data_IF_964328190518
#
_entry.id   IF_964328190518
#
_cell.length_a   1.000
_cell.length_b   1.000
_cell.length_c   1.000
_cell.angle_alpha   90.00
_cell.angle_beta   90.00
_cell.angle_gamma   90.00
#
_symmetry.space_group_name_H-M   'P 1'
#
loop_
_entity.id
_entity.type
_entity.pdbx_description
1 polymer ?
#
# COMPACT_ATOMS: atom_id res chain seq x y z
N UNK A 1 -11.58 -6.71 6.95
CA UNK A 1 -10.16 -7.59 6.54
C UNK A 1 -8.67 -6.76 6.58
N UNK A 2 -8.98 -5.49 5.94
CA UNK A 2 -7.84 -4.19 6.25
C UNK A 2 -7.37 -4.29 7.29
N UNK A 3 -8.00 -3.66 8.40
CA UNK A 3 -8.04 -3.58 10.08
C UNK A 3 -7.63 -4.42 10.77
N UNK A 4 -8.11 -5.77 10.45
CA UNK A 4 -7.45 -6.77 11.07
C UNK A 4 -6.40 -7.30 10.64
N UNK A 5 -5.81 -7.25 9.31
CA UNK A 5 -4.54 -7.00 9.06
C UNK A 5 -3.28 -6.21 9.12
N UNK A 6 -3.98 -4.92 9.26
CA UNK A 6 -2.66 -3.63 9.77
C UNK A 6 -2.98 -3.86 11.56
N UNK A 7 -3.71 -4.36 12.09
CA UNK A 7 -3.46 -4.82 13.67
C UNK A 7 -2.47 -6.19 13.94
N UNK A 8 -2.96 -7.35 13.35
CA UNK A 8 -2.00 -8.25 13.66
C UNK A 8 -0.86 -8.00 12.96
N UNK A 9 -0.39 -6.94 11.75
CA UNK A 9 0.98 -6.91 11.39
C UNK A 9 1.73 -5.88 11.80
N UNK A 10 1.24 -5.29 12.50
CA UNK A 10 1.67 -4.13 13.20
C UNK A 10 1.44 -4.17 15.03
N UNK A 11 1.33 -4.74 15.58
CA UNK A 11 0.92 -4.64 16.72
C UNK A 11 1.62 -3.78 17.50
N UNK A 12 1.52 -2.91 18.46
CA UNK A 12 1.77 -2.24 19.30
C UNK A 12 2.67 -1.41 18.39
N UNK A 13 2.31 -1.20 17.38
CA UNK A 13 3.38 -0.04 16.28
C UNK A 13 2.39 1.09 16.04
N UNK A 14 3.08 2.41 16.31
CA UNK A 14 1.76 3.60 15.93
C UNK A 14 1.40 3.34 14.75
N UNK A 15 1.38 2.37 13.41
CA UNK A 15 0.65 2.23 12.30
C UNK A 15 -0.43 1.55 12.48
N UNK A 16 -0.58 0.92 13.30
CA UNK A 16 -1.83 -0.17 13.66
C UNK A 16 -2.96 0.47 14.22
N UNK A 17 -3.04 1.45 14.84
CA UNK A 17 -4.34 1.72 15.34
C UNK A 17 -5.39 2.64 14.14
N UNK A 18 -6.38 2.22 14.29
CA UNK A 18 -7.49 2.70 12.82
C UNK A 18 -7.58 4.04 12.31
N UNK A 19 -7.43 4.47 11.47
CA UNK A 19 -7.60 5.88 10.94
C UNK A 19 -8.89 6.45 12.02
N UNK A 20 -9.99 5.84 11.98
CA UNK A 20 -11.08 6.44 12.55
C UNK A 20 -11.35 6.81 13.65
N UNK A 21 -10.50 6.21 14.85
CA UNK A 21 -10.08 5.86 15.52
C UNK A 21 -11.01 4.71 16.39
N UNK A 22 -11.11 4.93 17.90
CA UNK A 22 -12.46 3.32 18.78
C UNK A 22 -13.59 4.60 18.88
N UNK A 23 -14.73 4.35 19.30
CA UNK A 23 -15.67 4.73 19.82
C UNK A 23 -15.37 5.61 20.92
N UNK A 24 -14.77 4.59 21.96
CA UNK A 24 -14.15 5.86 23.36
C UNK A 24 -13.33 6.91 22.65
N UNK A 25 -12.37 6.66 21.83
CA UNK A 25 -11.34 8.22 21.77
C UNK A 25 -12.03 9.10 20.77
N UNK A 26 -13.31 8.77 20.12
CA UNK A 26 -14.10 9.78 20.03
C UNK A 26 -15.08 10.41 20.60
N UNK A 27 -15.84 9.54 21.56
CA UNK A 27 -16.55 10.45 22.50
C UNK A 27 -16.06 11.04 23.36
N UNK A 28 -14.57 10.83 23.85
CA UNK A 28 -13.72 11.37 25.07
C UNK A 28 -12.81 12.19 24.05
N UNK A 29 -13.42 12.52 22.88
CA UNK A 29 -12.34 14.02 21.98
C UNK A 29 -13.38 15.02 22.92
N UNK A 30 -12.32 15.82 23.37
CA UNK A 30 -12.30 17.10 23.64
C UNK A 30 -11.62 17.97 22.80
N UNK A 31 -12.57 20.02 22.74
CA UNK A 31 -11.97 20.67 21.98
C UNK A 31 -10.90 21.19 22.02
N UNK A 32 -9.98 20.89 23.24
CA UNK A 32 -8.30 21.25 23.80
C UNK A 32 -7.54 19.70 23.10
N UNK A 33 -8.05 18.44 23.16
CA UNK A 33 -7.58 18.03 22.51
C UNK A 33 -7.45 17.84 21.02
N UNK A 34 -8.06 18.47 20.68
CA UNK A 34 -8.01 18.99 19.03
C UNK A 34 -7.34 20.18 18.74
N UNK A 35 -7.48 20.83 18.92
CA UNK A 35 -6.62 21.85 19.17
C UNK A 35 -5.25 21.63 19.73
N UNK A 36 -5.17 21.19 20.48
CA UNK A 36 -3.45 20.32 20.90
C UNK A 36 -2.81 19.95 19.69
N UNK A 37 -4.03 18.89 19.15
CA UNK A 37 -3.31 18.05 18.13
C UNK A 37 -2.65 19.20 16.92
N UNK A 38 -3.97 20.32 16.06
CA UNK A 38 -3.92 21.37 15.50
C UNK A 38 -2.20 22.18 15.48
N UNK A 39 -2.37 22.98 17.01
CA UNK A 39 -0.92 23.07 17.12
C UNK A 39 0.70 22.62 17.21
N UNK A 40 0.62 21.91 17.38
CA UNK A 40 1.69 20.18 17.13
C UNK A 40 1.71 19.75 15.71
N UNK A 41 0.67 19.43 15.08
CA UNK A 41 0.61 18.70 13.75
C UNK A 41 0.50 20.24 12.38
N UNK A 42 -0.52 20.86 12.37
CA UNK A 42 -0.60 21.86 11.30
C UNK A 42 0.43 23.36 11.53
N UNK A 43 1.54 22.77 10.92
CA UNK A 43 2.72 23.63 11.04
C UNK A 43 3.38 24.19 9.44
N UNK A 44 4.21 25.15 9.28
CA UNK A 44 4.57 25.16 8.07
C UNK A 44 5.51 24.40 8.18
N UNK A 45 6.30 23.84 8.56
CA UNK A 45 7.28 22.51 8.48
C UNK A 45 6.35 21.43 8.25
N UNK A 46 5.62 21.17 8.20
CA UNK A 46 4.85 19.81 8.08
C UNK A 46 3.72 20.31 6.78
N UNK A 47 3.45 20.96 6.42
CA UNK A 47 2.45 21.68 5.18
C UNK A 47 2.94 21.88 4.06
N UNK A 48 2.74 21.17 2.77
CA UNK A 48 2.93 21.35 1.43
C UNK A 48 1.73 21.93 0.73
N UNK A 49 2.05 23.54 -0.24
CA UNK A 49 0.62 23.93 -0.71
C UNK A 49 1.31 23.19 -2.17
N UNK A 50 0.14 22.52 -2.57
CA UNK A 50 0.61 21.85 -4.10
C UNK A 50 -0.57 22.06 -4.83
N UNK A 51 0.37 23.14 -6.76
CA UNK A 51 -0.54 23.61 -7.22
C UNK A 51 -0.63 22.86 -8.36
N UNK A 52 -1.12 22.89 -9.68
CA UNK A 52 -0.95 22.25 -11.04
C UNK A 52 -2.26 22.53 -11.77
N UNK A 53 -1.89 23.38 -12.93
CA UNK A 53 -2.91 23.54 -14.02
C UNK A 53 -2.41 24.47 -14.90
N UNK A 54 -3.81 25.25 -15.58
CA UNK A 54 -3.69 27.09 -15.72
C UNK A 54 -3.07 27.72 -14.66
N UNK A 55 -2.03 28.06 -14.55
CA UNK A 55 -1.64 29.03 -13.18
C UNK A 55 -1.37 29.99 -13.47
N UNK A 56 -1.48 31.86 -13.16
CA UNK A 56 -1.48 32.58 -13.23
C UNK A 56 0.06 32.95 -12.33
N UNK A 57 0.92 34.32 -13.45
CA UNK A 57 1.81 34.19 -12.82
C UNK A 57 2.20 35.21 -11.64
N UNK A 58 1.56 35.11 -10.69
CA UNK A 58 1.50 35.88 -9.11
C UNK A 58 1.27 34.82 -8.32
N UNK A 59 0.90 33.36 -8.79
CA UNK A 59 0.40 32.36 -7.93
C UNK A 59 1.54 32.08 -7.20
N UNK A 60 2.62 32.49 -6.38
CA UNK A 60 3.39 32.07 -5.67
C UNK A 60 3.25 33.53 -4.49
N UNK A 61 3.25 34.23 -5.07
CA UNK A 61 2.96 36.10 -4.68
C UNK A 61 1.64 35.82 -3.91
N UNK A 62 0.59 34.96 -4.48
CA UNK A 62 -0.10 35.22 -3.43
C UNK A 62 -0.79 33.77 -2.35
N UNK A 63 0.13 32.90 -2.70
CA UNK A 63 0.79 31.53 -1.54
C UNK A 63 1.72 32.41 -0.23
N UNK A 64 2.56 32.88 -0.81
CA UNK A 64 3.79 33.62 0.19
C UNK A 64 2.19 34.63 1.07
N UNK A 65 1.52 35.45 0.38
CA UNK A 65 0.72 36.83 0.94
C UNK A 65 0.21 35.73 2.18
N UNK A 66 -0.28 34.45 1.71
CA UNK A 66 -1.52 33.76 2.55
C UNK A 66 -0.65 33.12 3.89
N UNK A 67 0.37 32.43 3.85
CA UNK A 67 1.49 31.60 4.51
C UNK A 67 2.45 31.90 4.54
N UNK A 68 3.08 33.31 4.32
CA UNK A 68 4.60 33.50 4.19
C UNK A 68 4.85 33.91 5.94
N UNK A 69 3.78 34.74 6.49
CA UNK A 69 3.13 34.88 7.95
C UNK A 69 2.93 33.65 8.97
N UNK A 70 2.99 32.39 8.33
CA UNK A 70 2.92 31.45 8.97
C UNK A 70 3.96 30.80 9.93
N UNK A 71 4.13 30.91 11.14
CA UNK A 71 5.85 30.46 12.13
C UNK A 71 4.69 28.76 12.76
N UNK A 72 5.68 28.21 13.40
CA UNK A 72 5.27 26.86 13.64
C UNK A 72 6.49 26.45 14.50
N UNK A 73 6.81 25.26 14.64
CA UNK A 73 7.99 24.31 15.61
C UNK A 73 7.81 23.07 14.64
N UNK A 74 9.45 22.93 14.18
CA UNK A 74 9.34 21.64 13.18
C UNK A 74 9.32 20.19 14.80
N UNK A 75 8.53 19.30 14.48
CA UNK A 75 8.25 18.34 14.70
C UNK A 75 8.82 17.45 14.45
N UNK A 76 9.90 16.67 15.12
CA UNK A 76 10.33 15.37 14.81
C UNK A 76 9.51 14.14 14.50
N UNK A 77 9.77 12.82 13.70
CA UNK A 77 8.98 11.89 14.05
C UNK A 77 9.80 11.09 14.72
N UNK A 78 9.54 10.31 15.82
CA UNK A 78 9.75 8.96 15.90
C UNK A 78 9.62 7.60 14.94
N UNK A 79 10.65 7.60 14.45
CA UNK A 79 10.59 6.10 13.20
C UNK A 79 10.51 4.99 14.33
N UNK A 80 9.96 4.34 13.98
CA UNK A 80 10.01 2.83 14.88
C UNK A 80 10.28 1.85 13.81
N UNK A 81 11.05 0.73 13.93
CA UNK A 81 10.57 -0.44 13.05
C UNK A 81 9.89 -1.38 13.62
N UNK A 82 8.79 -2.03 12.77
CA UNK A 82 7.53 -2.47 13.53
C UNK A 82 8.55 -4.48 13.84
N UNK A 83 7.68 -5.07 14.85
CA UNK A 83 8.43 -6.04 15.18
C UNK A 83 7.09 -6.87 14.92
N UNK A 84 7.12 -7.65 13.59
CA UNK A 84 6.23 -8.41 13.30
C UNK A 84 6.66 -9.65 12.92
N UNK A 85 5.63 -10.81 13.27
CA UNK A 85 5.68 -12.14 13.71
C UNK A 85 4.09 -12.81 12.86
N UNK A 86 3.97 -14.50 12.63
CA UNK A 86 2.87 -14.79 11.69
C UNK A 86 1.63 -14.69 12.82
N UNK A 87 0.96 -14.14 12.15
CA UNK A 87 -0.60 -13.87 13.50
C UNK A 87 -1.97 -14.24 11.64
N UNK A 88 -2.61 -14.45 12.90
CA UNK A 88 -3.89 -14.66 12.21
C UNK A 88 -5.31 -13.37 12.83
N UNK A 89 -5.68 -12.57 12.12
CA UNK A 89 -6.45 -11.76 12.96
C UNK A 89 -8.01 -11.51 12.21
N UNK A 90 -9.12 -12.15 12.89
CA UNK A 90 -10.56 -12.67 12.80
C UNK A 90 -11.59 -11.98 13.12
N UNK A 91 -12.26 -11.31 11.82
CA UNK A 91 -13.25 -10.71 12.98
C UNK A 91 -14.57 -11.52 12.38
N UNK A 92 -14.98 -12.11 13.17
CA UNK A 92 -16.17 -13.66 12.94
C UNK A 92 -17.30 -12.69 12.80
N UNK A 93 -17.97 -13.13 11.82
CA UNK A 93 -19.02 -12.48 11.55
C UNK A 93 -20.05 -13.42 10.09
N UNK A 94 -21.25 -13.73 9.96
CA UNK A 94 -21.70 -14.43 9.42
C UNK A 94 -22.29 -13.56 8.32
N UNK A 95 -21.67 -13.72 7.15
CA UNK A 95 -21.51 -13.46 5.95
C UNK A 95 -21.71 -13.95 4.80
N UNK A 96 -22.15 -13.34 3.71
CA UNK A 96 -22.45 -14.73 2.45
C UNK A 96 -20.87 -14.26 1.44
N UNK A 97 -19.77 -13.79 1.99
CA UNK A 97 -18.52 -13.51 1.34
C UNK A 97 -17.34 -13.56 2.86
N UNK A 98 -16.31 -14.33 2.70
CA UNK A 98 -15.13 -14.05 3.29
C UNK A 98 -14.98 -12.98 2.75
N UNK A 99 -14.25 -12.14 3.33
CA UNK A 99 -13.26 -10.89 3.03
C UNK A 99 -11.70 -11.01 3.30
N UNK A 100 -10.40 -11.57 2.63
CA UNK A 100 -9.39 -12.10 3.32
C UNK A 100 -8.23 -10.91 2.94
N UNK A 101 -7.32 -10.74 3.80
CA UNK A 101 -6.24 -9.84 3.54
C UNK A 101 -4.77 -10.68 3.73
N UNK A 102 -4.29 -11.12 2.93
CA UNK A 102 -3.26 -11.89 3.29
C UNK A 102 -1.69 -11.27 2.78
N UNK A 103 -0.85 -11.10 3.72
CA UNK A 103 0.69 -10.72 2.97
C UNK A 103 1.71 -10.80 3.72
N UNK A 104 3.09 -10.37 3.67
CA UNK A 104 4.19 -10.06 4.90
C UNK A 104 4.28 -8.55 4.52
N UNK A 105 5.39 -8.47 5.74
CA UNK A 105 5.97 -6.46 5.16
C UNK A 105 6.82 -7.01 4.43
N UNK A 106 7.15 -5.75 4.42
CA UNK A 106 8.02 -4.84 3.01
C UNK A 106 8.37 -3.88 3.36
N UNK A 107 8.95 -3.23 1.74
CA UNK A 107 9.45 -1.47 2.19
C UNK A 107 8.78 -1.00 2.76
N UNK A 108 9.81 -0.11 3.44
CA UNK A 108 9.46 1.50 3.53
C UNK A 108 9.54 2.22 2.13
N UNK A 109 8.78 3.57 2.10
CA UNK A 109 8.62 4.31 0.74
C UNK A 109 9.35 4.54 -0.36
N UNK A 110 10.83 4.65 0.47
CA UNK A 110 12.21 5.28 0.23
C UNK A 110 13.04 4.31 -0.13
N UNK A 111 12.70 3.13 -0.11
CA UNK A 111 13.71 1.63 -0.52
C UNK A 111 13.90 2.06 -2.16
N UNK A 112 15.09 1.94 -2.61
CA UNK A 112 14.90 1.78 -4.10
C UNK A 112 14.60 0.87 -4.69
N UNK A 113 13.99 -0.86 -4.44
CA UNK A 113 13.50 -1.90 -4.73
C UNK A 113 12.34 -1.32 -5.25
N UNK A 114 11.53 -0.31 -4.86
CA UNK A 114 9.95 0.47 -4.47
C UNK A 114 9.60 0.20 -6.21
N UNK A 115 10.19 0.37 -7.31
CA UNK A 115 9.85 0.13 -8.97
C UNK A 115 10.31 -1.30 -9.18
N UNK A 116 10.85 -2.06 -8.92
CA UNK A 116 10.92 -3.25 -9.16
C UNK A 116 9.86 -4.34 -8.95
N UNK A 117 9.33 -3.63 -6.64
CA UNK A 117 8.18 -4.57 -6.22
C UNK A 117 7.17 -3.84 -7.21
N UNK A 118 6.76 -2.67 -7.67
CA UNK A 118 5.85 -2.14 -8.50
C UNK A 118 5.53 -3.32 -9.88
N UNK A 119 6.36 -3.37 -9.99
CA UNK A 119 6.33 -4.62 -11.43
C UNK A 119 5.75 -5.78 -11.40
N UNK A 120 6.74 -6.63 -9.78
CA UNK A 120 5.88 -7.69 -9.60
C UNK A 120 4.51 -7.59 -9.17
N UNK A 121 3.98 -6.70 -8.43
CA UNK A 121 3.12 -6.21 -7.79
C UNK A 121 2.01 -6.37 -9.09
N UNK A 122 2.26 -5.85 -9.61
CA UNK A 122 1.48 -5.09 -11.17
C UNK A 122 1.22 -6.93 -11.41
N UNK A 123 2.19 -7.78 -11.81
CA UNK A 123 1.80 -8.86 -12.70
C UNK A 123 1.01 -10.09 -11.50
N UNK A 124 1.31 -9.68 -10.15
CA UNK A 124 0.87 -10.66 -9.20
C UNK A 124 -0.97 -10.52 -9.07
N UNK A 125 -1.41 -9.12 -8.98
CA UNK A 125 -2.57 -9.00 -8.51
C UNK A 125 -3.04 -7.52 -9.15
N UNK A 126 -2.03 -6.64 -9.64
CA UNK A 126 -2.74 -5.32 -10.17
C UNK A 126 -3.39 -4.94 -11.16
N UNK A 127 -3.85 -6.22 -11.77
CA UNK A 127 -4.80 -5.72 -13.34
C UNK A 127 -5.54 -7.01 -13.54
N UNK A 128 -5.90 -7.12 -14.83
CA UNK A 128 -7.11 -8.84 -15.62
C UNK A 128 -5.86 -9.49 -16.25
N UNK A 129 -4.85 -8.69 -16.54
CA UNK A 129 -3.43 -9.82 -16.78
C UNK A 129 -2.97 -10.17 -16.10
N UNK A 130 -3.36 -9.91 -14.63
CA UNK A 130 -2.33 -10.89 -13.66
C UNK A 130 -2.26 -12.24 -13.33
N UNK A 131 -1.95 -13.02 -12.64
CA UNK A 131 -1.31 -14.58 -12.28
C UNK A 131 -2.85 -14.42 -11.51
N UNK A 132 -2.77 -13.69 -10.50
CA UNK A 132 -4.52 -13.93 -9.48
C UNK A 132 -5.73 -13.39 -9.79
N UNK A 133 -5.70 -12.66 -11.12
CA UNK A 133 -7.03 -12.72 -11.62
C UNK A 133 -7.09 -13.85 -12.49
N UNK A 134 -6.27 -13.87 -13.33
CA UNK A 134 -6.45 -15.00 -14.12
C UNK A 134 -7.12 -16.58 -13.24
N UNK A 135 -5.90 -17.09 -12.47
CA UNK A 135 -6.01 -17.88 -11.68
C UNK A 135 -7.37 -18.26 -10.81
N UNK A 136 -7.69 -17.29 -10.23
CA UNK A 136 -8.73 -17.23 -9.60
C UNK A 136 -10.10 -17.17 -9.91
N UNK A 137 -9.91 -15.87 -10.31
CA UNK A 137 -11.40 -15.51 -11.02
C UNK A 137 -11.84 -15.95 -12.39
N UNK A 138 -10.69 -15.80 -13.55
CA UNK A 138 -11.11 -16.66 -14.51
C UNK A 138 -10.72 -18.02 -14.88
N UNK A 139 -10.45 -18.70 -14.49
CA UNK A 139 -9.95 -20.02 -14.68
C UNK A 139 -11.06 -20.84 -13.50
N UNK A 140 -11.06 -20.34 -12.66
CA UNK A 140 -11.70 -20.83 -11.52
C UNK A 140 -12.80 -20.62 -10.89
N UNK A 141 -13.44 -18.77 -10.80
CA UNK A 141 -14.08 -18.72 -10.67
C UNK A 141 -14.62 -18.34 -9.11
N UNK A 142 -13.36 -18.60 -8.66
CA UNK A 142 -13.47 -18.56 -6.82
C UNK A 142 -14.02 -17.31 -5.86
N UNK A 143 -13.52 -15.90 -6.57
CA UNK A 143 -13.58 -15.09 -6.62
C UNK A 143 -14.02 -13.59 -7.33
N UNK A 144 -15.10 -12.81 -6.93
CA UNK A 144 -15.27 -12.11 -8.01
C UNK A 144 -14.21 -10.64 -8.00
N UNK A 145 -13.46 -10.14 -6.37
CA UNK A 145 -12.43 -9.20 -6.27
C UNK A 145 -11.48 -10.14 -5.77
N UNK A 146 -10.42 -9.73 -6.43
CA UNK A 146 -8.91 -10.46 -5.85
C UNK A 146 -7.89 -9.26 -6.83
N UNK A 147 -7.52 -8.95 -5.77
CA UNK A 147 -5.56 -7.93 -6.27
C UNK A 147 -4.71 -7.90 -5.03
N UNK A 148 -3.57 -7.40 -5.56
CA UNK A 148 -2.83 -7.32 -4.84
C UNK A 148 -2.18 -5.75 -4.65
N UNK A 149 -1.55 -5.21 -3.70
CA UNK A 149 -1.21 -4.23 -3.62
C UNK A 149 -0.44 -4.10 -2.65
N UNK A 150 0.52 -2.58 -2.39
CA UNK A 150 1.48 -2.30 -1.36
C UNK A 150 0.93 -1.19 -0.53
N UNK A 151 1.67 -1.32 1.12
CA UNK A 151 1.31 -0.15 1.68
C UNK A 151 2.71 0.52 2.06
N UNK A 152 3.07 0.97 1.20
CA UNK A 152 4.77 1.88 1.63
C UNK A 152 4.27 2.78 2.61
N UNK A 153 4.74 2.65 3.83
CA UNK A 153 4.88 3.99 4.96
C UNK A 153 6.62 4.69 5.28
N UNK A 154 6.78 5.17 6.13
CA UNK A 154 7.97 5.98 6.32
C UNK A 154 9.00 5.27 6.59
N UNK A 155 8.70 4.12 7.56
CA UNK A 155 9.78 3.14 8.34
C UNK A 155 9.02 1.56 8.50
N UNK A 156 8.32 1.85 7.45
CA UNK A 156 7.65 0.22 7.44
C UNK A 156 6.97 0.09 5.66
N UNK A 157 6.68 -1.04 5.35
CA UNK A 157 5.56 -1.79 4.57
C UNK A 157 5.19 -2.69 4.58
N UNK A 158 4.23 -3.22 3.95
CA UNK A 158 3.63 -4.26 3.25
C UNK A 158 3.05 -4.77 1.77
N UNK A 159 3.55 -6.10 1.72
CA UNK A 159 3.11 -6.61 0.38
C UNK A 159 1.82 -7.33 0.56
N UNK A 160 0.66 -7.13 -0.03
CA UNK A 160 -0.35 -7.59 0.28
C UNK A 160 -1.55 -8.16 -0.71
N UNK A 161 -2.46 -9.55 -0.32
CA UNK A 161 -3.02 -9.65 -1.44
C UNK A 161 -4.81 -9.79 -0.87
N UNK A 162 -5.58 -8.68 -1.60
CA UNK A 162 -7.08 -9.05 -0.52
C UNK A 162 -7.58 -10.15 -1.80
N UNK A 163 -8.33 -10.79 -0.94
CA UNK A 163 -9.70 -11.60 -2.12
C UNK A 163 -10.76 -11.77 -1.23
N UNK A 164 -12.03 -11.52 -2.04
CA UNK A 164 -13.60 -11.65 -1.61
C UNK A 164 -13.93 -13.25 -2.04
N UNK A 165 -14.58 -13.84 -1.33
CA UNK A 165 -14.63 -15.46 -1.66
C UNK A 165 -15.43 -15.74 -1.06
N UNK A 166 -16.62 -17.06 -1.45
CA UNK A 166 -17.62 -17.24 -0.42
C UNK A 166 -16.60 -18.16 0.53
N UNK A 167 -17.30 -17.97 2.12
CA UNK A 167 -16.72 -18.81 2.99
C UNK A 167 -16.07 -20.03 2.88
N UNK A 168 -17.16 -21.06 2.20
CA UNK A 168 -16.44 -22.69 2.05
C UNK A 168 -15.05 -22.65 0.83
N UNK A 169 -14.99 -21.70 0.25
CA UNK A 169 -13.92 -21.40 -1.06
C UNK A 169 -12.12 -20.78 -0.02
N UNK A 170 -12.63 -20.82 1.24
CA UNK A 170 -11.26 -19.93 1.72
C UNK A 170 -9.84 -20.56 1.55
N UNK A 171 -9.85 -21.80 2.20
CA UNK A 171 -9.36 -22.67 1.96
C UNK A 171 -8.50 -22.76 0.75
N UNK A 172 -9.57 -23.02 -0.46
CA UNK A 172 -8.89 -23.37 -1.84
C UNK A 172 -7.81 -22.15 -2.40
N UNK A 173 -8.60 -20.80 -1.93
CA UNK A 173 -8.03 -19.60 -2.53
C UNK A 173 -7.19 -19.12 -1.22
N UNK A 174 -6.89 -19.62 -0.48
CA UNK A 174 -5.53 -18.72 0.55
C UNK A 174 -4.08 -19.70 -0.42
N UNK A 175 -4.94 -21.01 -0.72
CA UNK A 175 -3.96 -22.02 -0.88
C UNK A 175 -3.04 -21.46 -1.75
N UNK A 176 -4.05 -21.12 -3.42
CA UNK A 176 -3.45 -20.57 -4.33
C UNK A 176 -2.80 -19.46 -4.36
N UNK A 177 -3.55 -18.40 -3.75
CA UNK A 177 -2.67 -16.81 -3.01
C UNK A 177 -0.94 -17.54 -2.60
N UNK A 178 -1.01 -18.45 -1.54
CA UNK A 178 0.33 -18.71 -1.64
C UNK A 178 1.07 -19.53 -2.66
N UNK A 179 0.51 -20.21 -3.26
CA UNK A 179 1.03 -20.43 -4.37
C UNK A 179 1.49 -19.83 -5.74
N UNK A 180 0.69 -18.76 -5.91
CA UNK A 180 0.88 -17.46 -6.88
C UNK A 180 2.39 -16.87 -6.09
N UNK A 181 2.62 -16.73 -5.16
CA UNK A 181 3.63 -15.74 -4.25
C UNK A 181 4.93 -16.96 -3.90
N UNK A 182 5.18 -17.80 -3.81
CA UNK A 182 5.76 -18.79 -4.04
C UNK A 182 6.47 -19.12 -5.78
N UNK A 183 5.54 -19.18 -6.41
CA UNK A 183 6.14 -19.01 -7.96
C UNK A 183 6.38 -17.97 -8.56
N UNK A 184 6.33 -17.00 -7.85
CA UNK A 184 6.71 -15.15 -8.18
C UNK A 184 8.42 -15.58 -7.35
N UNK A 185 8.23 -15.78 -6.05
CA UNK A 185 10.16 -16.70 -5.03
C UNK A 185 10.55 -16.86 -5.87
N UNK A 186 10.09 -17.86 -6.64
CA UNK A 186 11.16 -19.06 -6.85
C UNK A 186 11.11 -18.68 -8.66
N UNK A 187 10.48 -18.41 -9.46
CA UNK A 187 10.75 -18.08 -10.84
C UNK A 187 10.90 -16.33 -11.25
N UNK A 188 10.42 -15.85 -10.06
CA UNK A 188 10.17 -14.45 -11.05
C UNK A 188 9.36 -14.44 -12.30
N UNK A 189 9.60 -13.31 -12.72
CA UNK A 189 8.65 -12.87 -13.88
C UNK A 189 9.10 -13.22 -15.31
N UNK A 190 8.68 -14.01 -16.06
CA UNK A 190 8.72 -13.95 -17.82
C UNK A 190 9.20 -12.91 -18.23
N UNK A 191 9.57 -12.80 -19.24
CA UNK A 191 9.81 -11.50 -19.81
C UNK A 191 8.96 -10.98 -20.72
N UNK A 192 7.57 -11.48 -20.96
CA UNK A 192 6.29 -11.61 -21.51
C UNK A 192 5.28 -10.57 -20.33
N UNK A 193 5.87 -10.52 -19.05
CA UNK A 193 4.89 -9.97 -17.72
C UNK A 193 5.81 -9.06 -17.29
N UNK A 194 7.13 -9.12 -17.35
CA UNK A 194 8.10 -7.83 -16.99
C UNK A 194 7.84 -7.04 -17.78
N UNK A 195 7.62 -7.22 -19.28
CA UNK A 195 7.57 -6.36 -20.89
C UNK A 195 6.06 -5.67 -20.80
N UNK A 196 5.04 -6.60 -20.72
CA UNK A 196 3.83 -5.67 -20.24
C UNK A 196 3.65 -5.24 -19.06
N UNK A 197 3.76 -4.97 -17.83
CA UNK A 197 4.36 -4.67 -16.34
C UNK A 197 4.64 -3.14 -16.95
N UNK A 198 6.29 -3.25 -17.51
CA UNK A 198 6.77 -1.96 -17.60
C UNK A 198 5.91 -1.18 -18.87
N UNK A 199 5.08 -1.50 -19.82
CA UNK A 199 4.41 -0.89 -20.79
C UNK A 199 2.99 -0.43 -19.87
N UNK A 200 2.54 -1.15 -19.53
CA UNK A 200 1.29 -0.80 -18.39
C UNK A 200 1.41 0.35 -17.28
N UNK A 201 2.55 0.05 -16.68
CA UNK A 201 2.69 1.65 -15.48
C UNK A 201 3.30 2.66 -16.07
N UNK A 202 4.48 2.73 -17.70
CA UNK A 202 4.45 3.91 -18.62
C UNK A 202 3.30 4.36 -19.11
N UNK A 203 1.71 3.62 -19.30
CA UNK A 203 0.74 4.34 -20.04
C UNK A 203 -0.29 4.69 -19.33
N UNK A 204 0.19 4.26 -17.79
CA UNK A 204 -0.83 4.63 -16.59
C UNK A 204 -0.04 5.91 -16.55
N UNK A 205 1.08 5.97 -15.95
CA UNK A 205 1.77 7.30 -16.12
C UNK A 205 1.52 8.55 -17.02
N UNK A 206 1.30 8.17 -18.44
CA UNK A 206 1.09 9.16 -19.37
C UNK A 206 -0.11 9.44 -19.65
N UNK A 207 -1.19 8.46 -19.13
CA UNK A 207 -2.95 9.23 -18.85
C UNK A 207 -2.96 9.76 -17.75
N UNK A 208 -2.33 9.56 -16.45
CA UNK A 208 -2.29 10.46 -15.39
C UNK A 208 -2.00 12.00 -15.07
N UNK A 209 -1.01 12.31 -16.63
CA UNK A 209 -0.39 13.43 -17.05
C UNK A 209 -1.45 14.57 -17.32
N UNK A 210 -2.79 14.05 -18.49
CA UNK A 210 -3.78 14.70 -18.94
C UNK A 210 -4.28 15.28 -17.73
N UNK A 211 -4.63 14.86 -16.79
CA UNK A 211 -5.51 15.53 -15.25
C UNK A 211 -4.17 16.48 -14.62
N UNK A 212 -4.43 17.90 -13.83
CA UNK A 212 -4.05 18.65 -13.34
C UNK A 212 -4.53 17.94 -11.72
N UNK A 213 -5.22 17.64 -11.43
CA UNK A 213 -5.65 16.64 -9.95
C UNK A 213 -4.56 15.74 -9.75
N UNK A 214 -4.42 14.86 -10.90
CA UNK A 214 -3.19 13.71 -10.33
C UNK A 214 -1.91 14.23 -10.83
N UNK A 215 -1.75 15.60 -11.72
CA UNK A 215 -0.24 16.16 -11.44
C UNK A 215 -0.29 16.70 -9.99
N UNK A 216 -1.18 17.47 -9.45
CA UNK A 216 -1.38 18.30 -8.37
C UNK A 216 -0.82 17.38 -7.16
N UNK A 217 -1.85 16.11 -6.84
CA UNK A 217 -1.23 14.90 -6.03
C UNK A 217 -0.03 14.30 -6.15
N UNK A 218 0.35 14.08 -7.22
CA UNK A 218 1.45 13.43 -7.35
C UNK A 218 3.00 14.45 -6.64
N UNK A 219 3.24 15.95 -7.21
CA UNK A 219 3.94 16.09 -6.72
C UNK A 219 3.94 16.93 -5.46
N UNK A 220 2.82 16.93 -4.64
CA UNK A 220 2.25 17.35 -3.57
C UNK A 220 2.98 16.19 -2.77
N UNK A 221 2.42 15.22 -2.96
CA UNK A 221 2.73 13.76 -2.40
C UNK A 221 4.51 13.34 -2.33
N UNK A 222 4.95 13.56 -3.43
CA UNK A 222 6.20 13.63 -3.21
C UNK A 222 7.46 14.41 -2.30
N UNK A 223 6.49 15.70 -2.67
CA UNK A 223 7.21 16.42 -1.67
C UNK A 223 6.99 16.38 0.11
N UNK A 224 5.63 16.47 0.34
CA UNK A 224 5.27 15.80 2.02
C UNK A 224 6.14 14.49 2.37
N UNK A 225 5.87 13.71 1.25
CA UNK A 225 7.01 12.57 2.16
C UNK A 225 8.45 12.48 1.63
N UNK A 226 8.98 13.49 1.87
CA UNK A 226 10.46 13.81 1.40
C UNK A 226 10.87 13.09 0.32
N UNK A 227 10.30 12.41 -0.65
CA UNK A 227 11.05 11.69 -1.72
C UNK A 227 11.29 11.89 -2.96
N UNK A 228 12.19 12.01 -3.41
CA UNK A 228 12.93 12.54 -4.91
C UNK A 228 11.88 12.91 -6.13
N UNK A 229 12.25 14.11 -6.29
CA UNK A 229 11.26 15.00 -7.25
C UNK A 229 12.21 14.37 -8.86
N UNK A 230 11.50 12.68 -8.65
CA UNK A 230 11.70 12.79 -10.54
C UNK A 230 10.60 13.15 -11.69
N UNK A 231 11.16 13.79 -12.73
CA UNK A 231 10.65 14.04 -13.86
C UNK A 231 9.98 12.37 -14.27
N UNK A 232 9.00 12.98 -15.35
CA UNK A 232 8.13 11.71 -16.13
C UNK A 232 9.24 10.63 -17.17
N UNK A 233 10.25 11.69 -17.18
CA UNK A 233 11.36 10.80 -18.72
C UNK A 233 11.87 9.91 -17.45
N UNK A 234 12.91 10.62 -16.20
CA UNK A 234 13.49 10.09 -15.12
C UNK A 234 12.92 8.56 -14.80
N UNK A 235 11.45 8.78 -14.01
CA UNK A 235 10.51 7.62 -13.69
C UNK A 235 10.78 6.70 -14.83
N UNK A 236 10.25 7.18 -15.93
CA UNK A 236 10.31 6.04 -17.50
C UNK A 236 11.44 5.63 -17.18
N UNK A 237 12.51 6.38 -17.40
CA UNK A 237 14.05 5.78 -17.47
C UNK A 237 13.98 4.17 -16.39
N UNK A 238 13.97 5.12 -15.04
CA UNK A 238 14.27 3.70 -13.55
C UNK A 238 13.07 2.85 -14.19
N UNK A 239 11.78 2.95 -14.73
CA UNK A 239 10.60 1.82 -14.62
C UNK A 239 11.88 0.44 -15.87
N UNK A 240 11.52 1.52 -16.85
CA UNK A 240 12.87 1.10 -18.24
C UNK A 240 13.78 -0.31 -17.97
N UNK A 241 14.73 0.26 -17.02
CA UNK A 241 15.97 -0.23 -16.55
C UNK A 241 16.43 -1.39 -15.78
N UNK A 242 14.61 -1.60 -15.06
CA UNK A 242 14.52 -2.43 -14.03
C UNK A 242 14.62 -3.97 -14.44
N UNK A 243 15.71 -4.75 -14.23
CA UNK A 243 15.61 -6.00 -14.65
C UNK A 243 15.24 -7.51 -14.07
N UNK A 244 15.33 -8.42 -14.75
CA UNK A 244 14.52 -9.86 -13.70
C UNK A 244 15.32 -10.01 -12.20
N UNK A 245 16.57 -10.22 -12.29
CA UNK A 245 16.91 -10.01 -11.09
C UNK A 245 16.72 -8.95 -10.00
N UNK A 246 16.71 -8.01 -10.52
CA UNK A 246 15.71 -6.56 -9.33
C UNK A 246 14.64 -6.99 -9.44
N UNK A 247 13.70 -7.84 -9.75
CA UNK A 247 12.20 -8.22 -9.50
C UNK A 247 12.61 -9.03 -8.83
N UNK A 248 13.32 -10.14 -8.88
CA UNK A 248 13.28 -11.45 -8.22
C UNK A 248 13.61 -11.54 -6.39
N UNK A 249 14.78 -10.35 -6.42
CA UNK A 249 15.85 -9.52 -5.19
C UNK A 249 14.43 -9.01 -4.60
N UNK A 250 13.73 -8.27 -5.07
CA UNK A 250 12.49 -7.61 -4.64
C UNK A 250 11.75 -8.40 -4.38
N UNK A 251 11.16 -8.91 -4.51
CA UNK A 251 9.84 -10.17 -4.43
C UNK A 251 10.34 -11.28 -3.31
N UNK A 252 11.66 -11.05 -3.40
CA UNK A 252 12.41 -12.38 -1.99
C UNK A 252 12.36 -11.77 -1.18
N UNK A 253 13.11 -10.69 -1.07
CA UNK A 253 12.99 -9.60 0.61
C UNK A 253 11.57 -9.40 0.45
N UNK A 254 10.54 -8.99 -0.08
CA UNK A 254 9.47 -8.18 -0.05
C UNK A 254 8.36 -9.33 1.05
N UNK A 255 8.83 -10.57 0.45
CA UNK A 255 8.10 -12.31 1.21
C UNK A 255 8.80 -12.95 2.17
N UNK A 256 10.23 -12.23 2.37
CA UNK A 256 11.18 -13.21 3.61
C UNK A 256 10.31 -13.75 5.09
N UNK A 257 9.64 -12.36 4.91
CA UNK A 257 9.17 -12.40 6.94
C UNK A 257 8.16 -13.22 6.66
N UNK A 258 7.53 -13.08 8.19
CA UNK A 258 6.37 -14.03 8.35
C UNK A 258 5.19 -13.62 7.60
N UNK A 259 4.50 -14.42 7.33
CA UNK A 259 3.07 -14.16 6.92
C UNK A 259 1.71 -13.48 7.47
N UNK A 260 1.20 -13.16 7.59
CA UNK A 260 0.15 -12.64 8.20
C UNK A 260 -1.32 -12.49 7.55
N UNK A 261 -2.42 -12.83 8.29
CA UNK A 261 -3.83 -13.23 7.59
C UNK A 261 -4.59 -11.91 8.61
N UNK A 262 -5.31 -11.09 8.21
CA UNK A 262 -6.39 -10.25 8.35
C UNK A 262 -7.84 -11.40 7.74
N UNK A 263 -8.96 -11.21 8.27
CA UNK A 263 -10.45 -11.92 7.60
C UNK A 263 -11.59 -11.52 8.44
N UNK A 264 -12.50 -11.32 7.48
CA UNK A 264 -14.01 -10.83 8.06
C UNK A 264 -14.44 -12.05 7.28
N UNK A 265 -15.46 -12.86 8.28
CA UNK A 265 -16.56 -14.38 7.68
C UNK A 265 -16.68 -15.44 8.95
N UNK A 266 -17.55 -16.25 8.44
CA UNK A 266 -18.16 -16.57 9.51
C UNK A 266 -16.80 -18.44 10.13
N UNK A 267 -15.63 -17.95 10.43
CA UNK A 267 -14.45 -18.87 11.21
C UNK A 267 -14.08 -17.96 12.48
N UNK A 268 -13.35 -19.34 13.02
CA UNK A 268 -12.30 -18.57 14.20
C UNK A 268 -11.28 -17.95 13.30
N UNK A 269 -10.17 -17.92 14.51
CA UNK A 269 -8.63 -17.82 13.62
C UNK A 269 -7.57 -19.38 14.08
N UNK A 270 -8.03 -19.82 14.59
CA UNK A 270 -7.87 -21.28 14.66
C UNK A 270 -7.97 -21.89 13.07
N UNK A 271 -8.98 -21.74 12.68
CA UNK A 271 -9.20 -22.27 11.29
C UNK A 271 -8.18 -21.66 10.10
N UNK A 272 -7.87 -20.91 10.49
CA UNK A 272 -6.74 -19.87 9.55
C UNK A 272 -5.56 -20.17 9.67
N UNK A 273 -4.97 -20.75 11.18
CA UNK A 273 -3.35 -20.66 11.25
C UNK A 273 -2.81 -21.45 10.32
N UNK A 274 -2.72 -22.39 9.73
CA UNK A 274 -2.76 -23.00 8.92
C UNK A 274 -1.73 -22.65 7.81
N UNK A 275 -2.06 -21.41 7.10
CA UNK A 275 -2.10 -20.20 6.20
C UNK A 275 -0.82 -19.13 6.14
N UNK A 276 -0.92 -19.18 7.83
CA UNK A 276 0.40 -18.07 7.76
C UNK A 276 1.59 -19.04 8.76
N UNK A 277 1.67 -20.35 8.84
CA UNK A 277 2.65 -21.01 8.85
C UNK A 277 3.66 -21.72 8.18
#
# INVERSE_FOLDING_TARGET
AHEQFIEALWADHPLSPPILGTKASITDMSRDTIEAYWSRRYTPYSTVVSIAGNLPGDIIDQVAERFGGWSGIQTDHVLTKPVVSSRVQVRTKVTEQAHLVFGSESFPRDDERRYALMLADHVLGGGMSSRLFHEIRETRGLAYSVHSFRMPFSDAGASVVYVGTAPKQTAEVLGLVRSEIDRLINDGLTDAELSRAKSHVKGALALGLEDALSRMNRIGRTELTGMEHLTVDETVEVISNVTHDDVLEAVKAAYSGPYVLGAVGPFSAEDLEEFVQ
#
